data_IF_821291645477
#
_entry.id   IF_821291645477
#
_cell.length_a   1.000
_cell.length_b   1.000
_cell.length_c   1.000
_cell.angle_alpha   90.00
_cell.angle_beta   90.00
_cell.angle_gamma   90.00
#
_symmetry.space_group_name_H-M   'P 1'
#
loop_
_entity.id
_entity.type
_entity.pdbx_description
1 polymer ?
#
# COMPACT_ATOMS: atom_id res chain seq x y z
N UNK A 1 16.37 11.21 -3.78
CA UNK A 1 15.00 10.27 -3.57
C UNK A 1 14.87 8.95 -3.06
N UNK A 2 15.75 7.85 -3.69
CA UNK A 2 15.46 6.79 -3.46
C UNK A 2 15.70 6.44 -2.19
N UNK A 3 17.00 6.79 -1.85
CA UNK A 3 17.30 6.56 -0.09
C UNK A 3 17.05 7.18 0.52
N UNK A 4 16.07 8.52 0.63
CA UNK A 4 15.01 8.96 1.46
C UNK A 4 13.84 7.70 1.65
N UNK A 5 12.91 7.18 0.23
CA UNK A 5 12.12 6.13 0.90
C UNK A 5 12.77 5.29 1.87
N UNK A 6 13.73 4.53 0.95
CA UNK A 6 14.37 3.65 1.80
C UNK A 6 14.83 4.07 3.23
N UNK A 7 15.17 4.97 3.89
CA UNK A 7 15.09 5.29 4.92
C UNK A 7 13.88 5.58 5.62
N UNK A 8 13.49 5.81 5.03
CA UNK A 8 11.25 6.32 5.90
C UNK A 8 11.12 4.90 6.20
N UNK A 9 11.02 3.82 4.90
CA UNK A 9 10.73 2.57 5.24
C UNK A 9 11.51 1.59 6.41
N UNK A 10 12.80 2.05 6.49
CA UNK A 10 13.87 0.93 7.39
C UNK A 10 13.24 1.64 9.00
N UNK A 11 13.16 3.10 8.78
CA UNK A 11 12.47 3.47 10.40
C UNK A 11 11.62 2.63 10.61
N UNK A 12 10.64 2.44 10.17
CA UNK A 12 9.32 1.85 10.38
C UNK A 12 9.20 0.29 10.51
N UNK A 13 10.19 -0.26 9.78
CA UNK A 13 10.53 -1.90 9.39
C UNK A 13 10.82 -2.33 11.14
N UNK A 14 12.66 -1.31 11.44
CA UNK A 14 13.42 -1.50 12.24
C UNK A 14 12.69 -1.56 13.87
N UNK A 15 11.92 0.08 13.93
CA UNK A 15 11.56 0.29 15.05
C UNK A 15 10.26 -0.59 15.10
N UNK A 16 9.40 -1.05 14.63
CA UNK A 16 8.15 -2.07 14.94
C UNK A 16 8.61 -3.28 15.12
N UNK A 17 9.66 -3.22 14.58
CA UNK A 17 10.31 -4.76 14.35
C UNK A 17 10.89 -5.45 15.81
N UNK A 18 11.93 -4.17 16.59
CA UNK A 18 12.73 -3.98 17.87
C UNK A 18 11.34 -3.94 18.77
N UNK A 19 10.56 -2.97 18.51
CA UNK A 19 9.61 -3.03 19.96
C UNK A 19 8.83 -4.32 20.00
N UNK A 20 8.43 -5.47 18.80
CA UNK A 20 8.18 -6.22 18.75
C UNK A 20 8.74 -7.34 19.15
N UNK A 21 9.85 -7.58 19.24
CA UNK A 21 10.60 -8.29 19.59
C UNK A 21 11.25 -8.00 21.24
N UNK A 22 11.35 -6.78 21.54
CA UNK A 22 11.57 -6.60 22.87
C UNK A 22 10.08 -7.10 23.88
N UNK A 23 8.83 -5.96 22.84
CA UNK A 23 8.01 -6.64 23.92
C UNK A 23 7.96 -8.45 24.15
N UNK A 24 8.24 -9.40 23.51
CA UNK A 24 8.25 -10.61 23.46
C UNK A 24 9.01 -11.16 24.07
N UNK A 25 9.93 -10.55 24.36
CA UNK A 25 11.26 -10.63 25.44
C UNK A 25 10.51 -10.20 26.75
N UNK A 26 10.19 -9.00 27.49
CA UNK A 26 10.22 -8.33 28.51
C UNK A 26 8.33 -8.72 28.84
N UNK A 27 7.51 -9.45 27.95
CA UNK A 27 6.18 -10.08 28.01
C UNK A 27 5.08 -9.00 27.92
N UNK A 28 5.71 -7.31 27.98
CA UNK A 28 4.57 -6.12 27.48
C UNK A 28 5.64 -5.41 26.71
N UNK A 29 5.00 -4.14 26.11
CA UNK A 29 5.10 -2.93 25.47
C UNK A 29 5.43 -2.01 26.61
N UNK A 30 6.79 -1.46 26.93
CA UNK A 30 7.21 -0.92 28.03
C UNK A 30 8.06 0.54 27.65
N UNK A 31 7.57 2.19 28.34
CA UNK A 31 8.51 2.72 27.59
C UNK A 31 9.89 2.77 27.24
N UNK A 32 10.95 1.47 28.05
CA UNK A 32 12.08 1.57 28.16
C UNK A 32 11.92 1.20 26.37
N UNK A 33 11.13 -0.34 26.09
CA UNK A 33 11.45 -0.66 24.54
C UNK A 33 11.01 0.22 23.62
N UNK A 34 9.88 1.05 23.98
CA UNK A 34 9.25 2.46 23.21
C UNK A 34 10.82 3.06 22.28
N UNK A 35 11.41 3.90 23.63
CA UNK A 35 12.79 4.34 23.30
C UNK A 35 13.82 3.87 22.83
N UNK A 36 13.97 2.66 23.31
CA UNK A 36 14.87 1.95 22.55
C UNK A 36 14.83 1.26 21.16
N UNK A 37 13.79 1.38 20.42
CA UNK A 37 13.32 0.58 18.90
C UNK A 37 13.07 1.93 18.28
N UNK A 38 12.83 3.10 19.21
CA UNK A 38 12.90 4.48 18.39
C UNK A 38 14.44 4.51 17.93
N UNK A 39 15.78 4.57 18.85
CA UNK A 39 17.04 4.90 18.75
C UNK A 39 17.34 3.53 17.68
N UNK A 40 16.93 2.11 17.87
CA UNK A 40 17.49 1.43 16.97
C UNK A 40 16.96 1.70 15.30
N UNK A 41 15.82 2.40 15.13
CA UNK A 41 15.49 2.54 14.14
C UNK A 41 16.43 3.79 13.70
N UNK A 42 16.17 4.77 13.93
CA UNK A 42 17.76 5.88 13.59
C UNK A 42 18.74 5.61 13.72
N UNK A 43 19.52 4.55 14.42
CA UNK A 43 21.10 4.48 14.03
C UNK A 43 20.89 3.04 12.69
N UNK A 44 20.08 2.02 12.58
CA UNK A 44 19.87 1.62 11.44
C UNK A 44 19.71 2.44 9.83
N UNK A 45 19.17 3.85 10.25
CA UNK A 45 18.88 4.50 9.70
C UNK A 45 20.20 5.20 8.51
N UNK A 46 21.11 5.55 10.00
CA UNK A 46 22.09 6.44 9.81
C UNK A 46 23.25 5.71 9.33
N UNK A 47 23.19 4.15 9.91
CA UNK A 47 23.91 2.98 8.64
C UNK A 47 23.68 3.09 6.97
N UNK A 48 22.16 2.94 7.10
CA UNK A 48 22.04 2.73 5.83
C UNK A 48 21.77 4.03 4.79
N UNK A 49 22.16 5.51 5.24
CA UNK A 49 22.75 6.35 4.59
C UNK A 49 23.93 6.26 4.24
N UNK A 50 25.14 5.94 5.06
CA UNK A 50 26.25 5.70 4.79
C UNK A 50 26.48 4.58 3.66
N UNK A 51 26.05 3.73 4.03
CA UNK A 51 26.60 2.31 3.55
C UNK A 51 25.87 1.97 2.07
N UNK A 52 24.77 2.29 1.96
CA UNK A 52 23.68 1.30 0.83
C UNK A 52 24.06 2.05 -0.48
N UNK A 53 23.96 1.42 -1.21
CA UNK A 53 24.54 2.00 -2.87
C UNK A 53 22.79 2.80 -3.64
N UNK A 54 21.52 2.05 -3.27
CA UNK A 54 20.76 2.90 -3.24
C UNK A 54 20.41 4.31 -3.41
N UNK A 55 21.46 5.26 -3.01
CA UNK A 55 21.48 6.41 -3.28
C UNK A 55 22.03 6.92 -4.98
N UNK A 56 22.51 5.85 -5.69
CA UNK A 56 23.19 5.51 -6.74
C UNK A 56 22.22 5.88 -7.77
N UNK A 57 21.21 4.81 -7.45
CA UNK A 57 19.98 4.88 -8.45
C UNK A 57 19.40 6.50 -8.92
N UNK A 58 18.97 6.47 -10.48
CA UNK A 58 19.01 7.85 -11.15
C UNK A 58 17.58 8.10 -10.27
N UNK A 59 17.58 9.24 -10.15
CA UNK A 59 16.44 10.13 -10.47
C UNK A 59 15.97 10.57 -11.24
N UNK A 60 14.41 10.45 -11.14
CA UNK A 60 13.56 11.61 -11.98
C UNK A 60 13.65 12.45 -12.94
N UNK A 61 13.62 13.10 -14.02
CA UNK A 61 13.77 14.23 -14.56
C UNK A 61 12.60 15.05 -13.76
N UNK A 62 13.30 16.59 -13.94
CA UNK A 62 12.01 17.68 -12.97
C UNK A 62 10.75 17.79 -13.46
N UNK A 63 9.77 17.86 -12.58
CA UNK A 63 8.16 18.25 -12.94
C UNK A 63 7.97 19.37 -13.48
N UNK A 64 7.20 19.35 -14.65
CA UNK A 64 6.36 20.66 -14.84
C UNK A 64 5.32 20.94 -14.19
N UNK A 65 5.07 22.37 -14.55
CA UNK A 65 4.38 23.30 -13.79
C UNK A 65 3.48 22.48 -13.20
N UNK A 66 2.06 21.84 -14.36
CA UNK A 66 0.58 21.35 -14.35
C UNK A 66 0.78 20.37 -13.19
N UNK A 67 2.15 19.32 -13.59
CA UNK A 67 2.34 18.33 -12.76
C UNK A 67 3.07 18.82 -11.10
N UNK A 68 3.47 19.69 -10.65
CA UNK A 68 4.13 20.32 -9.48
C UNK A 68 2.11 20.87 -8.81
N UNK A 69 1.72 21.11 -9.50
CA UNK A 69 0.31 21.51 -9.30
C UNK A 69 -0.48 20.60 -8.33
N UNK A 70 -0.66 19.53 -9.13
CA UNK A 70 -1.27 18.91 -9.31
C UNK A 70 -0.53 17.84 -7.74
N UNK A 71 0.60 17.84 -7.53
CA UNK A 71 1.38 17.08 -6.44
C UNK A 71 0.98 18.39 -4.85
N UNK A 72 1.17 19.41 -5.70
CA UNK A 72 0.64 20.27 -4.31
C UNK A 72 -0.99 19.79 -4.10
N UNK A 73 -2.02 19.85 -4.69
CA UNK A 73 -3.20 19.48 -4.44
C UNK A 73 -3.37 18.46 -3.48
N UNK A 74 -2.21 16.86 -4.42
CA UNK A 74 -2.56 15.72 -3.08
C UNK A 74 -1.90 15.79 -1.67
N UNK A 75 -1.17 16.62 -1.95
CA UNK A 75 -0.23 16.80 -0.58
C UNK A 75 -1.24 17.95 0.22
N UNK A 76 -1.91 18.64 -0.11
CA UNK A 76 -3.30 19.25 0.55
C UNK A 76 -3.93 18.38 1.01
N UNK A 77 -4.32 17.43 0.06
CA UNK A 77 -4.87 16.30 0.63
C UNK A 77 -4.83 15.47 1.63
N UNK A 78 -3.43 14.84 1.53
CA UNK A 78 -3.08 14.40 2.13
C UNK A 78 -3.02 14.59 3.68
N UNK A 79 -2.25 16.31 3.94
CA UNK A 79 -2.64 17.13 4.69
C UNK A 79 -3.91 17.21 5.30
N UNK A 80 -4.25 17.64 4.74
CA UNK A 80 -6.02 17.64 5.30
C UNK A 80 -6.55 16.24 6.07
N UNK A 81 -7.00 15.09 5.16
CA UNK A 81 -7.11 14.07 5.38
C UNK A 81 -6.14 12.78 6.69
N UNK A 82 -5.28 13.41 6.73
CA UNK A 82 -4.13 13.08 7.82
C UNK A 82 -4.72 13.96 9.41
N UNK A 83 -4.49 15.21 9.25
CA UNK A 83 -5.22 16.24 10.17
C UNK A 83 -6.76 16.03 10.97
N UNK A 84 -7.97 15.67 10.04
CA UNK A 84 -9.14 15.58 10.14
C UNK A 84 -9.26 13.97 10.19
N UNK A 85 -8.02 13.14 10.33
CA UNK A 85 -8.46 11.72 10.57
C UNK A 85 -9.01 11.16 11.39
N UNK A 86 -9.23 12.28 13.04
CA UNK A 86 -9.99 12.20 13.90
C UNK A 86 -9.65 13.25 14.57
N UNK A 87 -11.11 14.47 14.81
CA UNK A 87 -10.82 15.31 15.73
C UNK A 87 -11.83 15.65 16.45
N UNK A 88 -11.87 16.73 17.45
CA UNK A 88 -12.88 16.94 18.10
C UNK A 88 -13.79 18.12 18.16
N UNK A 89 -14.46 17.99 17.62
CA UNK A 89 -15.73 19.47 16.87
C UNK A 89 -16.32 20.28 18.18
N UNK A 90 -16.72 19.57 19.38
CA UNK A 90 -17.33 19.96 20.06
C UNK A 90 -16.69 19.60 21.69
N UNK A 91 -16.74 19.73 22.86
CA UNK A 91 -16.16 19.09 24.11
C UNK A 91 -16.75 17.46 24.32
N UNK A 92 -17.94 17.98 23.92
CA UNK A 92 -18.71 16.18 23.97
C UNK A 92 -18.58 15.23 22.58
N UNK A 93 -18.41 15.66 21.13
CA UNK A 93 -18.36 15.08 19.84
C UNK A 93 -17.13 14.86 19.34
N UNK A 94 -16.69 13.61 18.94
CA UNK A 94 -15.98 13.64 17.80
C UNK A 94 -15.87 13.21 16.51
N UNK A 95 -15.54 13.75 15.28
CA UNK A 95 -15.94 13.36 13.77
C UNK A 95 -14.36 12.75 13.03
N UNK A 96 -14.96 12.74 12.47
CA UNK A 96 -13.83 11.90 11.20
C UNK A 96 -14.33 12.92 9.89
N UNK A 97 -13.70 12.78 9.13
CA UNK A 97 -13.57 13.06 7.76
C UNK A 97 -14.37 12.42 6.75
N UNK A 98 -13.62 11.44 6.43
CA UNK A 98 -13.98 10.26 5.83
C UNK A 98 -14.96 9.09 6.73
N UNK A 99 -15.84 9.33 5.84
CA UNK A 99 -16.91 7.75 6.46
C UNK A 99 -16.31 6.29 6.53
N UNK A 100 -15.19 6.09 5.43
CA UNK A 100 -14.74 4.58 5.38
C UNK A 100 -13.96 4.56 6.37
N UNK A 101 -13.37 5.76 7.45
CA UNK A 101 -12.56 5.07 8.55
C UNK A 101 -13.38 4.75 9.60
N UNK A 102 -14.82 4.84 9.92
CA UNK A 102 -15.22 5.08 10.77
C UNK A 102 -15.70 3.65 11.33
N UNK A 103 -15.41 2.07 10.64
CA UNK A 103 -15.19 0.79 11.19
C UNK A 103 -13.93 0.70 11.72
N UNK A 104 -12.78 1.05 10.87
CA UNK A 104 -11.43 0.01 10.58
C UNK A 104 -10.90 1.59 11.85
N UNK A 105 -11.60 2.65 11.53
CA UNK A 105 -9.94 3.59 13.08
C UNK A 105 -10.88 3.00 14.75
N UNK A 106 -11.98 2.76 14.80
CA UNK A 106 -12.69 1.99 16.05
C UNK A 106 -11.66 0.83 16.49
N UNK A 107 -11.01 0.10 15.54
CA UNK A 107 -10.73 -0.95 16.37
C UNK A 107 -9.21 -0.71 16.35
N UNK A 108 -8.60 0.50 15.00
CA UNK A 108 -7.20 0.12 15.36
C UNK A 108 -7.28 1.18 17.25
N UNK A 109 -7.64 1.90 17.34
CA UNK A 109 -7.33 2.81 18.76
C UNK A 109 -7.55 1.68 19.71
N UNK A 110 -8.50 1.14 19.82
CA UNK A 110 -8.50 -0.25 20.97
C UNK A 110 -7.03 -1.17 20.66
N UNK A 111 -6.70 -1.33 19.57
CA UNK A 111 -5.97 -2.20 19.50
C UNK A 111 -4.24 -1.37 20.34
N UNK A 112 -4.02 0.05 19.22
CA UNK A 112 -3.00 0.74 19.74
C UNK A 112 -3.32 1.02 21.44
N UNK A 113 -4.14 1.35 22.39
CA UNK A 113 -4.53 1.40 23.42
C UNK A 113 -3.97 0.53 24.04
N UNK A 114 -4.66 -0.80 23.75
CA UNK A 114 -4.12 -2.34 24.39
C UNK A 114 -3.04 -2.12 24.30
N UNK A 115 -1.91 -2.29 23.23
CA UNK A 115 -0.81 -2.42 23.58
C UNK A 115 -0.05 -1.75 23.99
N UNK A 116 -0.16 -0.25 24.21
CA UNK A 116 0.30 1.03 24.68
C UNK A 116 0.07 0.88 26.55
N UNK A 117 -0.92 0.10 27.03
CA UNK A 117 -1.33 -0.41 28.54
C UNK A 117 -0.27 -1.44 28.72
N UNK A 118 0.42 -1.88 27.90
CA UNK A 118 1.25 -3.11 28.19
C UNK A 118 0.80 -4.78 28.68
N UNK A 119 0.00 -4.59 27.58
CA UNK A 119 -0.93 -5.99 28.00
C UNK A 119 0.04 -6.82 27.37
N UNK A 120 -0.25 -8.39 28.09
CA UNK A 120 0.92 -9.73 28.13
C UNK A 120 0.81 -9.97 25.92
N UNK A 121 2.14 -9.82 26.12
CA UNK A 121 2.78 -9.87 24.28
C UNK A 121 2.93 -11.77 24.37
N UNK A 122 2.65 -12.17 23.59
CA UNK A 122 2.10 -11.83 22.25
C UNK A 122 0.54 -11.59 22.66
N UNK A 123 -0.54 -10.32 21.99
CA UNK A 123 -1.97 -9.90 22.69
C UNK A 123 -3.25 -11.19 22.43
N UNK A 124 -4.19 -10.91 23.02
CA UNK A 124 -5.58 -11.74 23.01
C UNK A 124 -5.95 -10.96 21.83
N UNK A 125 -6.41 -11.51 20.75
CA UNK A 125 -7.60 -10.62 20.15
C UNK A 125 -8.55 -9.50 20.71
N UNK A 126 -8.65 -8.90 20.74
CA UNK A 126 -9.55 -7.39 21.12
C UNK A 126 -11.07 -7.62 21.62
N UNK A 127 -11.55 -8.26 19.52
CA UNK A 127 -12.72 -8.72 19.77
C UNK A 127 -13.23 -9.99 20.44
N UNK A 128 -12.16 -11.14 20.35
CA UNK A 128 -12.92 -12.68 20.88
C UNK A 128 -11.66 -12.97 21.82
N UNK A 129 -12.20 -12.97 23.28
CA UNK A 129 -11.45 -13.06 24.52
C UNK A 129 -10.96 -15.21 24.89
N UNK A 130 -9.77 -14.97 24.83
CA UNK A 130 -8.83 -15.90 24.90
C UNK A 130 -8.51 -16.67 23.60
N UNK A 131 -8.74 -15.61 22.40
CA UNK A 131 -8.07 -16.21 21.37
C UNK A 131 -7.08 -15.32 20.91
N UNK A 132 -6.12 -15.44 20.14
CA UNK A 132 -4.47 -15.04 20.02
C UNK A 132 -4.71 -13.65 18.97
N UNK A 133 -4.05 -12.83 18.74
CA UNK A 133 -4.07 -11.77 17.79
C UNK A 133 -3.82 -11.93 16.50
N UNK A 134 -4.30 -12.19 16.00
CA UNK A 134 -4.21 -12.36 14.31
C UNK A 134 -3.77 -11.24 12.96
N UNK A 135 -4.04 -10.40 13.41
CA UNK A 135 -4.29 -9.13 12.34
C UNK A 135 -2.94 -9.09 12.27
N UNK A 136 -2.04 -8.63 11.06
CA UNK A 136 -1.34 -7.67 11.06
C UNK A 136 -1.37 -6.28 11.50
N UNK A 137 -0.47 -6.34 13.04
CA UNK A 137 -0.90 -5.02 13.61
C UNK A 137 0.25 -4.12 13.64
N UNK A 138 1.83 -4.02 12.42
CA UNK A 138 3.06 -3.49 12.61
C UNK A 138 2.57 -1.71 13.05
N UNK A 139 1.57 -1.50 12.05
CA UNK A 139 1.58 -0.22 12.21
C UNK A 139 0.43 0.30 13.09
N UNK A 140 -0.51 -0.37 14.04
CA UNK A 140 -0.48 -0.24 15.46
C UNK A 140 0.45 -0.28 16.62
N UNK A 141 1.36 -1.09 16.39
CA UNK A 141 2.35 -1.44 17.50
C UNK A 141 3.26 0.06 17.59
N UNK A 142 3.61 0.49 16.07
CA UNK A 142 4.16 1.73 15.78
C UNK A 142 3.66 3.12 16.53
N UNK A 143 2.51 3.06 16.23
CA UNK A 143 1.56 3.98 17.10
C UNK A 143 1.94 4.03 18.36
N UNK A 144 1.34 2.54 18.93
CA UNK A 144 1.65 2.18 20.65
C UNK A 144 2.70 2.63 21.17
N UNK A 145 3.94 2.53 19.95
CA UNK A 145 5.03 3.05 21.22
C UNK A 145 4.75 4.84 21.11
N UNK A 146 3.97 5.31 20.59
CA UNK A 146 4.14 6.91 21.16
C UNK A 146 3.37 6.87 21.79
N UNK A 147 2.29 6.44 21.87
CA UNK A 147 1.35 6.85 23.04
C UNK A 147 1.54 5.85 24.25
N UNK A 148 2.53 4.55 24.41
CA UNK A 148 2.90 4.36 25.71
C UNK A 148 4.17 5.20 26.16
N UNK A 149 4.61 6.36 25.06
CA UNK A 149 5.74 7.38 25.71
C UNK A 149 4.62 8.83 26.05
N UNK A 150 3.62 8.74 26.70
CA UNK A 150 2.76 9.83 26.54
C UNK A 150 2.05 11.13 25.36
N UNK A 151 2.73 10.42 24.59
CA UNK A 151 2.39 11.39 22.81
C UNK A 151 0.90 11.05 22.90
N UNK A 152 -0.02 12.04 22.93
CA UNK A 152 -1.39 11.74 22.46
C UNK A 152 -1.68 11.47 21.47
N UNK A 153 -3.13 10.55 21.41
CA UNK A 153 -3.17 9.75 19.83
C UNK A 153 -3.73 10.62 18.42
N UNK A 154 -4.25 11.89 19.35
CA UNK A 154 -4.40 12.89 18.28
C UNK A 154 -3.03 13.95 17.41
N UNK A 155 -2.08 13.53 18.25
CA UNK A 155 -0.85 14.20 17.75
C UNK A 155 -0.04 12.80 17.21
N UNK A 156 -0.10 11.41 17.50
CA UNK A 156 0.99 10.75 16.51
C UNK A 156 0.16 10.32 15.92
N UNK A 157 -1.23 10.11 15.87
CA UNK A 157 -2.21 8.99 14.64
C UNK A 157 -1.83 9.83 13.53
N UNK A 158 -2.23 10.96 13.22
CA UNK A 158 -2.03 12.10 12.00
C UNK A 158 -0.96 12.21 11.71
N UNK A 159 -0.33 12.15 12.43
CA UNK A 159 1.86 12.58 12.30
C UNK A 159 1.94 11.85 11.56
N UNK A 160 1.91 9.91 11.85
CA UNK A 160 1.87 9.15 11.14
C UNK A 160 1.76 8.53 9.85
N UNK A 161 0.56 8.75 10.07
CA UNK A 161 -0.44 9.07 8.84
C UNK A 161 0.01 10.02 7.81
N UNK A 162 -0.12 10.88 8.25
CA UNK A 162 0.88 12.02 7.38
C UNK A 162 2.43 11.47 6.28
N UNK A 163 3.00 11.34 6.97
CA UNK A 163 4.19 10.76 7.00
C UNK A 163 4.34 9.79 6.36
N UNK A 164 3.50 8.53 6.75
CA UNK A 164 3.75 7.57 5.26
C UNK A 164 2.99 7.88 4.11
N UNK A 165 2.02 9.20 4.50
CA UNK A 165 1.15 9.23 2.85
C UNK A 165 2.08 9.99 2.03
N UNK A 166 3.24 10.78 2.45
CA UNK A 166 3.92 11.53 2.09
C UNK A 166 4.99 10.44 1.29
N UNK A 167 5.56 9.61 1.59
CA UNK A 167 6.29 8.49 2.09
C UNK A 167 5.91 7.40 0.64
N UNK A 168 3.93 6.96 0.67
CA UNK A 168 3.43 6.32 -0.47
C UNK A 168 3.49 7.57 -1.48
N UNK A 169 2.99 8.79 -1.63
CA UNK A 169 3.38 9.89 -2.89
C UNK A 169 5.42 8.92 -3.43
N UNK A 170 5.67 9.52 -2.33
CA UNK A 170 7.45 9.69 -3.06
C UNK A 170 7.52 8.12 -3.76
N UNK A 171 7.50 7.33 -3.09
CA UNK A 171 7.73 6.16 -3.25
C UNK A 171 7.08 5.27 -4.83
N UNK A 172 5.52 6.32 -4.86
CA UNK A 172 4.94 5.93 -6.35
C UNK A 172 5.67 7.14 -7.47
N UNK A 173 6.24 8.31 -6.91
CA UNK A 173 6.70 8.82 -8.12
C UNK A 173 7.75 8.26 -8.51
N UNK A 174 8.82 7.65 -7.57
CA UNK A 174 10.31 7.19 -8.00
C UNK A 174 9.76 5.58 -8.66
N UNK A 175 8.88 4.87 -8.42
CA UNK A 175 8.81 3.72 -9.29
C UNK A 175 8.10 4.23 -10.79
N UNK A 176 6.93 4.72 -10.64
CA UNK A 176 6.05 5.35 -11.45
C UNK A 176 5.88 6.30 -12.14
N UNK A 177 6.51 7.40 -11.68
CA UNK A 177 6.30 8.83 -12.31
C UNK A 177 4.66 9.58 -11.76
N UNK A 178 4.57 10.38 -12.53
CA UNK A 178 3.26 11.03 -12.17
C UNK A 178 1.96 9.97 -12.65
N UNK A 179 2.18 9.50 -13.56
CA UNK A 179 0.83 8.32 -14.02
C UNK A 179 0.30 7.74 -12.93
N UNK A 180 1.13 6.95 -12.45
CA UNK A 180 0.86 5.79 -11.03
C UNK A 180 0.86 6.82 -9.62
N UNK A 181 1.48 7.78 -9.33
CA UNK A 181 0.64 8.75 -8.35
C UNK A 181 -0.45 9.21 -8.60
N UNK A 182 -1.40 9.98 -10.32
CA UNK A 182 -2.47 10.01 -10.14
C UNK A 182 -3.42 9.10 -10.16
N UNK A 183 -3.13 8.28 -10.70
CA UNK A 183 -3.96 6.69 -10.51
C UNK A 183 -4.11 5.85 -9.57
N UNK A 184 -3.31 6.44 -8.44
CA UNK A 184 -3.42 5.95 -6.85
C UNK A 184 -4.73 7.05 -6.88
N UNK A 185 -3.83 8.22 -6.41
CA UNK A 185 -4.52 9.21 -5.88
C UNK A 185 -5.82 9.87 -6.64
N UNK A 186 -6.21 9.06 -7.63
CA UNK A 186 -7.46 9.74 -8.16
C UNK A 186 -8.03 9.04 -8.74
N UNK A 187 -8.29 7.64 -8.83
CA UNK A 187 -8.85 6.10 -8.95
C UNK A 187 -10.05 6.13 -8.96
N UNK A 188 -11.20 6.06 -10.00
CA UNK A 188 -12.62 6.48 -9.69
C UNK A 188 -13.01 5.48 -11.18
N UNK A 189 -14.25 4.92 -10.85
CA UNK A 189 -15.73 3.98 -12.13
C UNK A 189 -15.82 5.35 -13.10
N UNK A 190 -15.04 5.23 -14.12
CA UNK A 190 -14.64 6.09 -15.59
C UNK A 190 -16.31 6.17 -15.88
N UNK A 191 -16.47 4.78 -16.53
CA UNK A 191 -17.80 4.25 -16.23
C UNK A 191 -19.12 5.11 -15.74
N UNK A 192 -19.10 4.74 -14.96
CA UNK A 192 -20.10 5.75 -14.02
C UNK A 192 -20.28 6.97 -14.50
N UNK A 193 -19.14 7.78 -14.74
CA UNK A 193 -18.98 9.39 -15.09
C UNK A 193 -19.64 9.51 -16.52
N UNK A 194 -19.97 8.61 -17.28
CA UNK A 194 -20.40 8.84 -18.77
C UNK A 194 -21.69 8.52 -18.74
N UNK A 195 -22.41 7.96 -17.63
CA UNK A 195 -23.69 7.97 -17.35
C UNK A 195 -24.40 9.41 -17.21
N UNK A 196 -25.48 9.40 -17.69
CA UNK A 196 -26.12 10.85 -17.84
C UNK A 196 -26.63 11.48 -16.27
N UNK A 197 -26.81 12.30 -15.46
CA UNK A 197 -26.96 12.93 -14.72
C UNK A 197 -25.91 13.01 -13.47
N UNK A 198 -24.89 12.62 -13.61
CA UNK A 198 -23.76 12.11 -12.43
C UNK A 198 -22.92 13.35 -12.24
N UNK A 199 -23.30 14.73 -12.33
CA UNK A 199 -22.96 16.09 -11.37
C UNK A 199 -23.17 15.36 -9.83
N UNK A 200 -23.59 14.32 -8.97
CA UNK A 200 -23.90 13.91 -7.95
C UNK A 200 -22.68 13.33 -7.87
N UNK A 201 -21.62 13.64 -6.94
CA UNK A 201 -20.31 13.28 -7.02
C UNK A 201 -20.35 11.74 -6.12
N UNK A 202 -21.77 11.77 -5.02
CA UNK A 202 -21.70 10.51 -4.45
C UNK A 202 -21.91 9.36 -5.69
N UNK A 203 -22.94 9.43 -6.51
CA UNK A 203 -22.74 8.68 -7.37
C UNK A 203 -22.11 7.83 -8.18
N UNK A 204 -20.57 8.89 -8.18
CA UNK A 204 -19.35 8.27 -9.02
C UNK A 204 -18.97 6.98 -8.55
N UNK A 205 -19.43 6.82 -7.11
CA UNK A 205 -18.51 5.27 -6.28
C UNK A 205 -20.06 4.52 -6.09
N UNK A 206 -21.27 4.83 -6.52
CA UNK A 206 -22.03 3.71 -6.45
C UNK A 206 -22.47 2.57 -7.13
N UNK A 207 -22.34 1.89 -6.61
CA UNK A 207 -22.28 0.32 -6.40
C UNK A 207 -20.94 -0.23 -7.29
N UNK A 208 -19.69 0.64 -7.44
CA UNK A 208 -18.52 0.28 -7.53
C UNK A 208 -17.74 -0.53 -6.27
N UNK A 209 -17.14 -1.78 -6.55
CA UNK A 209 -16.08 -2.14 -5.43
C UNK A 209 -14.61 -1.72 -5.66
N UNK A 210 -14.25 -1.68 -6.29
CA UNK A 210 -12.98 -0.81 -6.99
C UNK A 210 -13.03 0.73 -6.83
N UNK A 211 -13.37 1.13 -5.62
CA UNK A 211 -13.43 2.55 -5.22
C UNK A 211 -12.40 3.27 -5.10
N UNK A 212 -12.06 4.72 -4.90
CA UNK A 212 -11.01 5.60 -5.17
C UNK A 212 -9.99 5.10 -4.07
N UNK A 213 -8.66 4.85 -4.49
CA UNK A 213 -7.83 4.18 -3.65
C UNK A 213 -6.96 4.77 -2.52
N UNK A 214 -7.22 5.87 -2.98
CA UNK A 214 -6.82 7.06 -1.60
C UNK A 214 -8.08 6.81 -0.54
N UNK A 215 -9.12 7.34 -0.96
CA UNK A 215 -10.08 7.38 0.23
C UNK A 215 -10.72 6.41 0.33
N UNK A 216 -10.94 4.92 0.07
CA UNK A 216 -11.52 4.10 0.37
C UNK A 216 -10.38 3.01 1.05
N UNK A 217 -8.85 3.42 0.98
CA UNK A 217 -7.87 2.46 1.15
C UNK A 217 -6.55 2.54 1.77
N UNK A 218 -6.32 3.67 1.32
CA UNK A 218 -4.87 4.30 1.73
C UNK A 218 -5.04 5.23 3.18
N UNK A 219 -6.28 5.78 3.24
CA UNK A 219 -6.62 6.45 4.03
C UNK A 219 -7.54 5.66 5.58
N UNK A 220 -8.15 4.69 5.15
CA UNK A 220 -8.60 3.52 5.91
C UNK A 220 -7.63 2.64 6.50
N UNK A 221 -7.18 1.79 5.70
CA UNK A 221 -6.26 0.61 5.87
C UNK A 221 -4.90 0.93 5.93
N UNK A 222 -4.79 1.40 7.67
CA UNK A 222 -3.28 1.41 8.44
C UNK A 222 -1.94 0.78 7.71
N UNK A 223 -2.32 -1.01 7.37
CA UNK A 223 -1.32 -1.06 7.34
C UNK A 223 -0.26 -1.02 5.56
N UNK A 224 -1.60 -0.25 4.93
CA UNK A 224 -1.33 -0.43 3.58
C UNK A 224 -0.80 1.25 3.19
N UNK A 225 -0.13 2.08 4.36
CA UNK A 225 0.27 3.16 4.24
C UNK A 225 1.87 2.91 4.55
N UNK A 226 2.41 1.62 5.09
CA UNK A 226 3.65 1.37 5.24
C UNK A 226 3.71 0.27 3.87
N UNK A 227 2.69 -0.27 3.65
CA UNK A 227 2.74 -1.49 2.61
C UNK A 227 3.00 -1.35 0.97
N UNK A 228 2.14 -0.18 0.48
CA UNK A 228 2.08 0.28 -0.79
C UNK A 228 3.33 0.72 -1.28
N UNK A 229 3.98 2.00 0.00
CA UNK A 229 5.41 2.36 -0.63
C UNK A 229 6.75 2.01 -0.80
N UNK A 230 6.69 0.72 0.40
CA UNK A 230 7.39 -0.61 0.43
C UNK A 230 7.64 -1.51 -0.85
N UNK A 231 6.03 -2.08 -1.40
CA UNK A 231 6.04 -2.83 -2.41
C UNK A 231 6.47 -2.39 -3.52
N UNK A 232 5.64 -1.22 -3.97
CA UNK A 232 6.64 -0.47 -5.04
C UNK A 232 7.62 0.39 -4.91
N UNK A 233 8.29 0.31 -4.27
CA UNK A 233 10.14 0.83 -3.97
C UNK A 233 10.71 -0.63 -4.20
N UNK A 234 10.22 -1.57 -3.39
CA UNK A 234 10.90 -3.18 -3.91
C UNK A 234 11.00 -3.23 -5.32
N UNK A 235 9.78 -3.26 -5.92
CA UNK A 235 9.48 -3.64 -7.10
C UNK A 235 10.75 -2.77 -8.28
N UNK A 236 10.64 -1.26 -8.08
CA UNK A 236 11.37 -0.58 -9.03
C UNK A 236 13.11 -0.65 -8.36
N UNK A 237 13.15 -1.17 -7.69
CA UNK A 237 15.13 -1.05 -6.94
C UNK A 237 15.14 -2.88 -7.82
N UNK A 238 14.65 -3.73 -7.74
CA UNK A 238 14.53 -4.66 -8.70
C UNK A 238 14.25 -4.83 -9.91
N UNK A 239 13.39 -4.13 -10.24
CA UNK A 239 13.51 -3.99 -11.87
C UNK A 239 14.87 -2.62 -12.19
N UNK A 240 15.25 -1.63 -11.66
CA UNK A 240 16.77 -1.09 -12.07
C UNK A 240 18.01 -2.10 -12.45
N UNK A 241 17.85 -3.07 -10.86
CA UNK A 241 19.18 -4.39 -10.91
C UNK A 241 18.64 -5.16 -12.00
N UNK A 242 17.67 -5.55 -12.65
CA UNK A 242 17.41 -6.19 -13.85
C UNK A 242 17.57 -6.00 -14.75
N UNK A 243 17.43 -4.53 -15.32
CA UNK A 243 18.08 -3.85 -16.33
C UNK A 243 19.50 -3.21 -16.42
N UNK A 244 20.26 -3.90 -15.49
CA UNK A 244 21.56 -3.78 -15.30
C UNK A 244 21.56 -2.32 -15.11
N UNK A 245 21.10 -1.01 -14.41
CA UNK A 245 20.96 0.13 -14.33
C UNK A 245 21.65 0.19 -13.02
N UNK A 246 21.56 -0.44 -12.17
CA UNK A 246 22.25 -0.90 -10.59
C UNK A 246 22.25 -2.04 -10.08
N UNK A 247 23.29 -2.08 -9.22
CA UNK A 247 24.11 -3.09 -8.71
C UNK A 247 23.69 -2.90 -6.81
N UNK A 248 23.21 -3.71 -6.06
CA UNK A 248 22.98 -4.04 -4.46
C UNK A 248 24.11 -4.81 -4.16
N UNK A 249 24.83 -3.56 -2.70
CA UNK A 249 25.95 -3.93 -1.74
C UNK A 249 24.84 -5.43 -1.03
N UNK A 250 25.70 -5.58 -0.15
CA UNK A 250 25.19 -6.68 0.51
C UNK A 250 24.56 -5.90 1.82
N UNK A 251 25.10 -4.60 2.23
CA UNK A 251 23.71 -4.02 3.03
C UNK A 251 22.72 -3.79 2.47
N UNK A 252 22.64 -3.70 0.79
CA UNK A 252 21.13 -3.45 0.48
C UNK A 252 20.27 -4.44 0.28
N UNK A 253 20.79 -5.54 0.10
CA UNK A 253 20.65 -7.09 0.21
C UNK A 253 20.00 -7.04 1.87
N UNK A 254 20.60 -6.90 2.49
CA UNK A 254 19.92 -7.10 3.68
C UNK A 254 18.90 -6.19 4.51
N UNK A 255 19.16 -4.72 3.80
CA UNK A 255 18.08 -3.48 4.11
C UNK A 255 16.91 -3.69 2.94
N UNK A 256 16.50 -4.45 1.86
CA UNK A 256 15.75 -5.00 1.42
C UNK A 256 15.31 -5.97 1.73
N UNK A 257 15.34 -7.46 2.24
CA UNK A 257 15.31 -8.17 2.89
C UNK A 257 14.13 -7.95 4.01
N UNK A 258 14.45 -6.69 4.81
CA UNK A 258 14.24 -6.29 6.34
C UNK A 258 12.99 -5.86 5.16
N UNK A 259 12.52 -4.52 5.07
CA UNK A 259 11.79 -4.00 3.99
C UNK A 259 10.35 -4.82 3.32
N UNK A 260 10.94 -6.03 3.01
CA UNK A 260 10.53 -7.24 1.97
C UNK A 260 9.79 -8.08 3.04
N UNK A 261 10.47 -8.58 4.23
CA UNK A 261 10.56 -9.47 5.79
C UNK A 261 8.64 -8.38 6.21
N UNK A 262 9.42 -7.26 6.88
CA UNK A 262 8.35 -6.46 7.43
C UNK A 262 7.04 -6.71 6.28
N UNK A 263 6.62 -6.57 5.76
CA UNK A 263 5.17 -6.56 4.84
C UNK A 263 4.43 -7.38 5.61
N UNK A 264 5.05 -8.48 6.31
CA UNK A 264 3.98 -9.72 6.66
C UNK A 264 3.75 -9.64 7.90
N UNK A 265 4.55 -8.29 8.76
CA UNK A 265 4.33 -7.72 10.35
C UNK A 265 2.87 -6.55 9.80
N UNK A 266 3.31 -6.12 8.60
CA UNK A 266 2.27 -4.93 8.38
C UNK A 266 1.22 -4.80 7.34
N UNK A 267 0.93 -5.82 6.51
CA UNK A 267 0.14 -6.11 6.24
C UNK A 267 0.55 -6.85 4.87
N UNK A 268 -0.48 -8.51 5.65
CA UNK A 268 -0.20 -10.02 5.28
C UNK A 268 -0.38 -9.99 3.66
N UNK A 269 -1.37 -9.62 2.97
CA UNK A 269 -1.87 -9.86 1.58
C UNK A 269 -0.81 -9.11 0.94
N UNK A 270 0.11 -7.89 1.59
CA UNK A 270 0.82 -7.31 0.65
C UNK A 270 2.11 -8.04 0.84
N UNK A 271 2.26 -8.54 1.58
CA UNK A 271 3.46 -9.37 1.78
C UNK A 271 2.96 -11.10 0.62
N UNK A 272 2.61 -11.17 0.74
CA UNK A 272 1.75 -12.53 -0.23
C UNK A 272 2.07 -12.21 -2.07
N UNK A 273 1.23 -11.14 -2.06
CA UNK A 273 1.21 -10.67 -3.34
C UNK A 273 2.84 -10.01 -4.27
N UNK A 274 3.15 -9.25 -3.15
CA UNK A 274 4.45 -8.89 -3.77
C UNK A 274 5.57 -9.85 -3.70
N UNK A 275 5.39 -10.84 -2.92
CA UNK A 275 6.65 -12.07 -3.02
C UNK A 275 5.94 -12.83 -4.03
N UNK A 276 5.11 -12.93 -3.77
CA UNK A 276 4.52 -14.42 -5.49
C UNK A 276 5.01 -13.32 -6.71
N UNK A 277 5.01 -11.99 -7.07
CA UNK A 277 5.29 -11.50 -7.93
C UNK A 277 6.65 -11.49 -7.91
N UNK A 278 7.52 -10.53 -7.17
CA UNK A 278 8.77 -10.51 -7.19
C UNK A 278 9.48 -12.10 -7.47
N UNK A 279 9.31 -13.01 -6.71
CA UNK A 279 9.71 -14.06 -7.05
C UNK A 279 9.84 -14.63 -8.52
N UNK A 280 8.76 -14.23 -9.03
CA UNK A 280 8.46 -15.44 -10.13
C UNK A 280 9.39 -14.17 -11.53
N UNK A 281 9.18 -12.80 -11.01
CA UNK A 281 10.23 -11.94 -11.54
C UNK A 281 11.84 -12.40 -11.45
N UNK A 282 12.18 -12.75 -10.56
CA UNK A 282 13.64 -13.22 -9.77
C UNK A 282 13.47 -14.26 -10.42
N UNK A 283 12.91 -15.32 -10.63
CA UNK A 283 12.63 -17.01 -11.07
C UNK A 283 12.83 -17.10 -13.39
N UNK A 284 12.03 -15.78 -13.22
CA UNK A 284 12.07 -15.46 -14.75
C UNK A 284 13.46 -15.14 -15.17
N UNK A 285 14.09 -14.61 -14.14
CA UNK A 285 15.16 -13.35 -14.80
C UNK A 285 16.81 -14.18 -14.59
N UNK A 286 16.28 -15.29 -13.71
CA UNK A 286 17.14 -15.93 -13.42
C UNK A 286 18.40 -15.57 -12.24
N UNK A 287 17.82 -14.63 -11.60
CA UNK A 287 18.67 -13.96 -10.44
C UNK A 287 18.48 -14.83 -9.41
N UNK A 288 18.10 -16.08 -9.19
CA UNK A 288 17.95 -16.47 -7.75
C UNK A 288 19.32 -16.74 -6.57
N UNK A 289 20.24 -16.77 -7.96
CA UNK A 289 21.74 -16.68 -6.85
C UNK A 289 21.89 -15.22 -6.30
N UNK A 290 21.85 -13.97 -6.92
CA UNK A 290 21.79 -12.92 -6.38
C UNK A 290 20.94 -12.40 -5.70
N UNK A 291 19.81 -12.87 -5.43
CA UNK A 291 18.77 -11.75 -4.69
C UNK A 291 18.43 -12.83 -3.45
N UNK A 292 19.14 -14.72 -3.49
CA UNK A 292 19.17 -15.25 -2.28
C UNK A 292 18.85 -14.64 -0.42
N UNK A 293 20.25 -14.00 -0.77
CA UNK A 293 20.31 -13.54 0.91
C UNK A 293 19.22 -12.56 0.84
N UNK A 294 18.41 -11.46 0.31
CA UNK A 294 17.14 -10.54 0.36
C UNK A 294 16.26 -11.62 0.67
N UNK A 295 16.13 -12.83 0.19
CA UNK A 295 14.80 -13.71 -0.02
C UNK A 295 14.78 -13.81 1.54
N UNK A 296 15.62 -14.62 1.91
CA UNK A 296 15.87 -15.38 2.58
C UNK A 296 15.31 -14.61 4.06
N UNK A 297 16.57 -12.87 4.00
CA UNK A 297 15.50 -12.43 5.06
C UNK A 297 14.09 -11.69 5.40
N UNK A 298 13.47 -11.55 3.93
CA UNK A 298 12.45 -11.55 3.83
C UNK A 298 11.81 -12.43 4.62
N UNK A 299 12.19 -14.05 4.37
CA UNK A 299 11.28 -15.17 4.58
C UNK A 299 11.74 -15.21 6.31
N UNK A 300 12.50 -15.48 6.58
CA UNK A 300 12.54 -15.23 8.16
C UNK A 300 12.52 -14.00 9.01
N UNK A 301 12.57 -12.92 8.00
CA UNK A 301 11.25 -11.77 9.36
C UNK A 301 9.48 -11.83 8.79
N UNK A 302 9.21 -12.14 8.08
CA UNK A 302 7.73 -12.58 7.85
C UNK A 302 7.40 -13.45 7.76
N UNK A 303 7.76 -15.16 8.47
CA UNK A 303 7.63 -16.35 8.07
C UNK A 303 6.52 -16.07 9.86
N UNK A 304 6.99 -15.55 10.75
CA UNK A 304 6.55 -15.49 12.15
C UNK A 304 4.98 -15.18 12.41
N UNK A 305 5.11 -14.35 11.40
CA UNK A 305 3.35 -13.73 10.72
C UNK A 305 2.82 -13.92 10.08
N UNK A 306 3.53 -14.69 8.66
CA UNK A 306 2.50 -15.64 8.76
C UNK A 306 1.99 -16.80 9.22
N UNK A 307 2.95 -17.51 9.38
CA UNK A 307 2.61 -18.94 10.45
C UNK A 307 1.84 -18.38 11.88
N UNK A 308 1.71 -17.24 12.69
CA UNK A 308 0.79 -16.35 13.32
C UNK A 308 -0.87 -16.51 13.07
N UNK A 309 -1.09 -15.99 11.47
CA UNK A 309 -1.98 -16.12 10.44
C UNK A 309 -3.11 -16.83 9.92
N UNK A 310 -1.99 -18.39 9.89
CA UNK A 310 -2.19 -19.54 9.67
C UNK A 310 -2.72 -20.30 10.58
N UNK A 311 -2.78 -19.96 12.11
CA UNK A 311 -3.07 -20.85 13.27
C UNK A 311 -4.97 -20.95 12.94
N UNK A 312 -5.46 -22.09 13.01
CA UNK A 312 -7.04 -22.34 12.67
C UNK A 312 -7.09 -21.68 13.91
N UNK A 313 -8.99 -21.22 13.81
CA UNK A 313 -9.82 -20.64 14.88
C UNK A 313 -11.12 -21.74 14.62
N UNK A 314 -11.68 -22.03 15.69
CA UNK A 314 -13.07 -22.52 15.86
C UNK A 314 -14.13 -21.85 16.04
N UNK A 315 -14.65 -21.84 14.40
CA UNK A 315 -16.06 -20.93 13.78
C UNK A 315 -15.51 -20.13 12.56
N UNK A 316 -14.28 -19.89 12.17
CA UNK A 316 -14.34 -18.81 10.85
C UNK A 316 -14.51 -20.26 9.83
N UNK A 317 -15.44 -20.18 9.38
CA UNK A 317 -15.26 -20.76 7.99
C UNK A 317 -14.27 -19.85 6.93
N UNK A 318 -14.14 -20.87 6.21
CA UNK A 318 -12.57 -20.73 5.49
C UNK A 318 -12.22 -19.39 4.76
N UNK A 319 -11.13 -19.07 5.25
CA UNK A 319 -10.28 -17.91 4.65
C UNK A 319 -10.13 -17.99 3.35
N UNK A 320 -10.20 -18.96 2.49
CA UNK A 320 -9.70 -19.26 1.21
C UNK A 320 -10.63 -19.84 0.19
N UNK A 321 -11.30 -19.62 -0.30
CA UNK A 321 -12.72 -20.29 -1.13
C UNK A 321 -12.37 -19.52 -2.56
N UNK A 322 -13.32 -20.38 -3.63
CA UNK A 322 -13.08 -19.95 -4.97
C UNK A 322 -14.85 -19.34 -4.86
N UNK A 323 -14.78 -18.22 -6.05
CA UNK A 323 -16.24 -16.77 -5.51
C UNK A 323 -15.76 -17.03 -7.22
N UNK A 324 -17.42 -16.66 -7.76
CA UNK A 324 -17.54 -16.35 -9.97
C UNK A 324 -17.40 -14.90 -9.79
N UNK A 325 -16.38 -14.50 -9.31
CA UNK A 325 -16.13 -12.79 -9.56
C UNK A 325 -15.90 -12.40 -8.10
N UNK A 326 -15.05 -11.44 -8.22
CA UNK A 326 -14.65 -10.59 -6.64
C UNK A 326 -15.93 -10.00 -6.31
N UNK A 327 -16.36 -9.80 -4.86
CA UNK A 327 -17.90 -9.07 -4.50
C UNK A 327 -19.20 -8.83 -5.48
N UNK A 328 -18.68 -9.59 -6.21
CA UNK A 328 -20.13 -9.86 -7.30
C UNK A 328 -21.18 -10.13 -7.18
N UNK A 329 -22.14 -8.80 -6.83
CA UNK A 329 -23.80 -9.79 -6.95
C UNK A 329 -24.19 -10.16 -7.79
N UNK A 330 -25.70 -11.11 -7.24
CA UNK A 330 -26.44 -11.86 -7.81
C UNK A 330 -27.09 -10.91 -8.97
N UNK A 331 -26.91 -11.30 -10.23
CA UNK A 331 -27.63 -10.63 -10.98
C UNK A 331 -27.43 -9.39 -11.99
N UNK A 332 -25.51 -9.59 -11.49
CA UNK A 332 -24.38 -8.21 -12.34
C UNK A 332 -23.83 -9.16 -13.38
N UNK A 333 -24.00 -8.74 -14.45
CA UNK A 333 -23.08 -9.41 -15.90
C UNK A 333 -21.88 -9.28 -15.39
N UNK A 334 -20.95 -10.57 -15.36
CA UNK A 334 -19.53 -10.53 -15.28
C UNK A 334 -18.26 -9.55 -16.27
N UNK A 335 -19.18 -9.31 -16.82
CA UNK A 335 -18.13 -8.24 -17.83
C UNK A 335 -18.49 -7.11 -17.90
N UNK A 336 -20.00 -6.82 -17.17
CA UNK A 336 -20.11 -4.99 -17.19
C UNK A 336 -19.81 -5.17 -15.68
N UNK A 337 -19.81 -5.62 -14.66
CA UNK A 337 -19.31 -5.56 -13.29
C UNK A 337 -17.75 -5.27 -13.30
N UNK A 338 -16.51 -5.81 -14.06
CA UNK A 338 -15.50 -5.30 -14.48
C UNK A 338 -14.87 -4.45 -15.22
N UNK A 339 -15.74 -4.29 -15.96
CA UNK A 339 -15.53 -2.52 -16.81
C UNK A 339 -15.80 -1.45 -16.20
N UNK A 340 -16.85 -1.39 -15.02
CA UNK A 340 -17.48 -0.47 -14.18
C UNK A 340 -16.46 -0.73 -13.34
N UNK A 341 -15.62 -1.44 -12.51
CA UNK A 341 -14.73 -1.34 -11.81
C UNK A 341 -13.43 -0.87 -12.11
N UNK A 342 -12.57 -2.16 -12.84
CA UNK A 342 -11.25 -1.12 -13.40
C UNK A 342 -11.26 -1.03 -14.74
N UNK A 343 -12.65 -1.14 -16.04
CA UNK A 343 -12.85 -0.19 -16.75
C UNK A 343 -11.46 0.10 -17.74
N UNK A 344 -10.86 1.19 -17.99
CA UNK A 344 -9.91 1.40 -19.06
C UNK A 344 -8.72 1.14 -19.08
N UNK A 345 -8.43 0.31 -17.78
CA UNK A 345 -7.10 -0.17 -17.39
C UNK A 345 -7.56 -1.71 -18.17
N UNK A 346 -8.29 -2.80 -17.68
CA UNK A 346 -8.47 -3.66 -18.58
C UNK A 346 -7.79 -3.53 -19.99
N UNK A 347 -8.44 -2.72 -20.85
CA UNK A 347 -8.55 -2.40 -22.24
C UNK A 347 -7.15 -1.44 -22.64
N UNK A 348 -6.42 -0.80 -21.65
CA UNK A 348 -4.86 -0.44 -21.70
C UNK A 348 -3.96 -2.41 -21.07
N UNK A 349 -4.29 -2.82 -20.10
CA UNK A 349 -3.33 -4.19 -20.31
C UNK A 349 -3.41 -4.53 -21.67
N UNK A 350 -4.48 -4.98 -22.28
CA UNK A 350 -4.77 -5.41 -23.68
C UNK A 350 -3.84 -4.68 -24.84
N UNK A 351 -4.05 -3.78 -24.44
CA UNK A 351 -3.32 -2.70 -26.03
C UNK A 351 -1.80 -2.85 -25.75
N UNK A 352 -1.43 -2.71 -24.35
CA UNK A 352 0.02 -3.28 -24.11
C UNK A 352 0.68 -4.60 -24.15
N UNK A 353 0.07 -5.61 -23.82
CA UNK A 353 -0.13 -6.92 -24.38
C UNK A 353 0.12 -7.02 -25.41
N UNK A 354 -1.03 -6.82 -26.28
CA UNK A 354 -0.63 -7.11 -27.68
C UNK A 354 0.44 -6.21 -28.45
N UNK A 355 0.60 -4.91 -28.28
CA UNK A 355 1.78 -3.98 -28.70
C UNK A 355 3.27 -4.50 -28.32
N UNK A 356 3.50 -5.63 -27.43
CA UNK A 356 4.89 -5.45 -26.67
C UNK A 356 5.18 -6.89 -26.98
N UNK A 357 3.94 -7.74 -27.37
CA UNK A 357 3.88 -9.27 -27.75
C UNK A 357 4.17 -8.87 -29.90
N UNK A 358 3.71 -8.00 -30.17
CA UNK A 358 4.04 -7.78 -31.72
C UNK A 358 5.61 -6.98 -31.97
N UNK A 359 5.84 -6.71 -30.50
CA UNK A 359 7.02 -5.75 -31.12
C UNK A 359 8.08 -7.43 -30.29
N UNK A 360 8.17 -7.87 -29.40
CA UNK A 360 8.94 -8.98 -29.14
C UNK A 360 9.74 -8.69 -27.71
N UNK A 361 9.23 -7.39 -27.18
CA UNK A 361 9.21 -6.91 -26.04
C UNK A 361 8.98 -7.54 -24.65
N UNK A 362 9.49 -8.85 -24.46
CA UNK A 362 9.48 -9.46 -23.28
C UNK A 362 9.94 -9.11 -22.08
N UNK A 363 10.71 -8.11 -21.51
CA UNK A 363 11.08 -7.12 -21.07
C UNK A 363 9.60 -6.47 -20.26
N UNK A 364 9.05 -5.98 -21.50
CA UNK A 364 7.70 -5.29 -20.33
C UNK A 364 6.46 -5.90 -20.63
N UNK A 365 6.50 -7.25 -21.74
CA UNK A 365 5.24 -8.20 -21.82
C UNK A 365 5.19 -8.90 -20.57
N UNK A 366 6.08 -10.09 -19.93
CA UNK A 366 5.97 -10.11 -18.50
C UNK A 366 5.35 -10.30 -17.67
N UNK A 367 6.00 -9.06 -16.75
CA UNK A 367 5.95 -8.37 -15.80
C UNK A 367 3.81 -7.89 -16.00
N UNK A 368 3.66 -7.60 -16.69
CA UNK A 368 2.22 -7.06 -17.29
C UNK A 368 1.25 -8.47 -17.26
N UNK A 369 1.86 -9.65 -17.87
CA UNK A 369 0.89 -10.92 -18.08
C UNK A 369 1.03 -11.73 -16.92
N UNK A 370 1.99 -11.56 -16.14
CA UNK A 370 2.01 -12.03 -14.54
C UNK A 370 1.20 -11.12 -13.99
N UNK A 371 1.16 -10.18 -13.78
CA UNK A 371 0.47 -9.32 -12.97
C UNK A 371 -0.93 -9.33 -13.64
N UNK A 372 -1.67 -9.78 -14.87
CA UNK A 372 -2.91 -10.13 -15.48
C UNK A 372 -3.34 -11.88 -14.70
N UNK A 373 -2.35 -12.09 -14.79
CA UNK A 373 -2.86 -13.81 -14.51
C UNK A 373 -3.10 -13.96 -12.83
N UNK A 374 -2.48 -13.01 -11.81
CA UNK A 374 -2.31 -12.87 -10.38
C UNK A 374 -3.71 -11.92 -10.60
N UNK A 375 -4.33 -11.42 -11.12
CA UNK A 375 -5.28 -10.57 -11.07
C UNK A 375 -6.29 -11.82 -11.52
N UNK A 376 -6.37 -12.09 -12.55
CA UNK A 376 -7.15 -13.71 -12.83
C UNK A 376 -7.63 -14.07 -12.01
N UNK A 377 -6.28 -14.64 -11.27
CA UNK A 377 -6.70 -15.55 -9.82
C UNK A 377 -7.06 -15.45 -9.09
N UNK A 378 -7.02 -13.89 -8.25
CA UNK A 378 -7.41 -13.59 -7.60
C UNK A 378 -8.77 -12.40 -7.48
N UNK A 379 -9.49 -12.56 -8.62
CA UNK A 379 -10.49 -12.20 -8.91
C UNK A 379 -11.60 -13.51 -8.84
N UNK A 380 -11.10 -14.70 -8.27
CA UNK A 380 -11.49 -15.90 -8.59
C UNK A 380 -11.30 -16.88 -7.02
N UNK A 381 -10.74 -16.62 -6.68
CA UNK A 381 -9.78 -17.16 -5.61
C UNK A 381 -9.88 -15.88 -4.20
N UNK A 382 -11.05 -15.79 -3.48
CA UNK A 382 -10.91 -14.89 -2.08
C UNK A 382 -10.04 -15.30 -0.98
N UNK A 383 -9.45 -14.70 -0.53
CA UNK A 383 -8.14 -14.93 0.50
C UNK A 383 -8.27 -14.35 1.52
N UNK A 384 -9.56 -13.60 2.20
CA UNK A 384 -10.28 -12.84 3.06
C UNK A 384 -11.26 -13.63 3.83
N UNK A 385 -11.82 -13.46 4.59
CA UNK A 385 -13.15 -13.78 5.72
C UNK A 385 -14.31 -12.54 4.44
N UNK A 386 -14.08 -11.40 4.04
CA UNK A 386 -14.68 -10.54 4.08
C UNK A 386 -14.33 -10.49 1.98
N UNK A 387 -15.24 -10.70 1.55
CA UNK A 387 -14.91 -11.21 -0.09
C UNK A 387 -14.57 -9.30 -0.74
N UNK A 388 -14.93 -8.64 -0.27
CA UNK A 388 -14.16 -7.13 -0.42
C UNK A 388 -13.12 -6.78 -0.17
N UNK A 389 -12.41 -7.41 1.20
CA UNK A 389 -11.00 -7.33 1.62
C UNK A 389 -10.20 -7.76 0.37
N UNK A 390 -10.52 -8.72 -0.84
CA UNK A 390 -9.70 -9.18 -1.15
C UNK A 390 -9.30 -8.20 -2.56
N UNK A 391 -9.87 -7.07 -2.37
CA UNK A 391 -9.60 -5.39 -3.15
C UNK A 391 -7.96 -5.36 -2.79
N UNK A 392 -7.36 -6.30 -1.47
CA UNK A 392 -6.00 -5.75 -1.20
C UNK A 392 -5.19 -6.54 -2.04
N UNK A 393 -5.28 -7.40 -2.88
CA UNK A 393 -4.85 -8.37 -3.83
C UNK A 393 -4.66 -7.57 -4.92
N UNK A 394 -5.97 -7.28 -5.49
CA UNK A 394 -6.19 -6.72 -6.74
C UNK A 394 -5.36 -5.74 -7.12
N UNK A 395 -5.32 -4.62 -5.96
CA UNK A 395 -4.79 -3.38 -6.00
C UNK A 395 -3.12 -3.45 -6.62
N UNK A 396 -2.47 -4.82 -5.65
CA UNK A 396 -0.97 -5.10 -6.53
C UNK A 396 -1.24 -5.43 -7.49
N UNK A 397 -2.04 -5.86 -8.36
CA UNK A 397 -1.89 -6.70 -9.72
C UNK A 397 -1.98 -5.42 -10.58
N UNK A 398 -3.29 -4.06 -9.86
CA UNK A 398 -3.48 -3.37 -10.97
C UNK A 398 -2.06 -2.02 -10.82
N UNK A 399 -1.25 -1.93 -9.53
CA UNK A 399 -0.15 -1.21 -9.80
C UNK A 399 1.21 -1.52 -10.54
N UNK A 400 0.99 -3.14 -10.40
CA UNK A 400 2.33 -3.64 -11.00
C UNK A 400 2.27 -3.36 -12.38
N UNK A 401 1.14 -4.22 -13.26
CA UNK A 401 0.55 -3.39 -14.98
C UNK A 401 1.05 -2.19 -15.25
N UNK A 402 0.29 -1.26 -14.03
CA UNK A 402 1.07 0.32 -14.29
C UNK A 402 2.12 0.39 -14.61
N UNK A 403 2.89 0.04 -13.84
CA UNK A 403 4.54 0.04 -13.15
C UNK A 403 5.24 -0.52 -14.43
N UNK A 404 5.06 -1.32 -15.29
CA UNK A 404 5.28 -2.42 -16.13
C UNK A 404 4.70 -1.47 -17.66
N UNK A 405 3.72 -0.57 -17.40
CA UNK A 405 3.30 -0.26 -18.98
C UNK A 405 3.50 1.85 -18.73
N UNK A 406 4.16 2.44 -18.02
CA UNK A 406 4.66 3.82 -17.84
C UNK A 406 5.06 4.28 -18.95
N UNK A 407 5.67 3.33 -19.95
CA UNK A 407 6.22 4.05 -21.39
C UNK A 407 5.41 4.23 -22.45
N UNK A 408 4.51 2.79 -22.35
CA UNK A 408 2.91 2.70 -22.99
C UNK A 408 1.98 3.84 -22.77
N UNK A 409 2.07 4.28 -21.84
CA UNK A 409 0.75 4.82 -21.12
C UNK A 409 1.51 6.94 -21.14
N UNK A 410 2.34 6.94 -20.53
CA UNK A 410 3.36 8.29 -20.19
C UNK A 410 4.18 8.87 -20.23
N UNK A 411 5.52 7.95 -20.26
CA UNK A 411 6.65 8.37 -19.99
C UNK A 411 7.43 9.24 -22.05
N UNK A 412 6.71 8.56 -22.43
CA UNK A 412 7.02 8.93 -23.96
C UNK A 412 6.13 8.67 -24.78
N UNK A 413 5.12 9.75 -24.21
CA UNK A 413 3.91 10.54 -24.83
C UNK A 413 3.35 12.01 -24.98
N UNK A 414 3.30 12.83 -26.23
CA UNK A 414 2.90 13.79 -26.23
C UNK A 414 1.79 14.55 -25.33
N UNK A 415 2.10 15.30 -25.15
CA UNK A 415 1.13 16.36 -23.92
C UNK A 415 -0.54 16.07 -24.09
N UNK A 416 -1.03 16.26 -25.14
CA UNK A 416 -2.41 15.65 -25.48
C UNK A 416 -2.79 14.21 -25.19
N UNK A 417 -1.71 13.49 -25.49
CA UNK A 417 -1.75 12.09 -25.17
C UNK A 417 -2.24 11.61 -23.54
N UNK A 418 -0.68 12.45 -23.20
CA UNK A 418 -0.66 12.27 -21.55
C UNK A 418 -2.06 12.91 -20.55
N UNK A 419 -3.00 14.44 -21.03
CA UNK A 419 -3.85 15.07 -20.60
C UNK A 419 -5.44 13.66 -21.25
N UNK A 420 -5.28 12.91 -22.09
CA UNK A 420 -6.33 11.71 -22.47
C UNK A 420 -6.27 10.75 -21.55
N UNK A 421 -5.27 10.26 -21.30
CA UNK A 421 -4.88 8.87 -20.32
C UNK A 421 -5.03 10.06 -18.88
N UNK A 422 -4.78 11.34 -18.24
CA UNK A 422 -5.00 11.39 -17.20
C UNK A 422 -7.01 11.73 -17.23
N UNK A 423 -7.21 11.82 -18.38
CA UNK A 423 -9.17 12.27 -18.44
C UNK A 423 -9.85 11.21 -17.84
N UNK A 424 -8.85 9.95 -18.97
CA UNK A 424 -9.65 8.60 -18.62
C UNK A 424 -9.35 7.64 -17.02
N UNK A 425 -8.12 7.83 -16.73
CA UNK A 425 -7.59 6.84 -15.41
C UNK A 425 -7.89 8.24 -14.27
N UNK A 426 -7.95 9.36 -14.38
CA UNK A 426 -7.57 10.64 -13.46
C UNK A 426 -9.11 11.39 -12.65
N UNK A 427 -9.40 11.93 -13.82
CA UNK A 427 -10.60 12.85 -13.64
C UNK A 427 -11.85 12.61 -13.20
N UNK A 428 -12.46 11.64 -12.57
CA UNK A 428 -13.78 11.36 -11.73
C UNK A 428 -13.14 11.50 -10.90
N UNK A 429 -12.03 10.59 -10.19
CA UNK A 429 -11.20 10.42 -8.74
C UNK A 429 -11.20 11.75 -8.35
N UNK A 430 -10.64 12.53 -9.46
CA UNK A 430 -10.03 13.86 -9.22
C UNK A 430 -11.16 14.93 -8.62
N UNK A 431 -12.65 14.66 -9.21
CA UNK A 431 -13.58 15.71 -8.78
C UNK A 431 -13.91 15.19 -7.26
N UNK A 432 -13.64 13.92 -7.02
CA UNK A 432 -14.22 13.31 -6.12
C UNK A 432 -13.36 13.85 -4.66
N UNK A 433 -12.01 13.32 -5.01
CA UNK A 433 -11.00 13.84 -4.56
C UNK A 433 -10.76 15.50 -3.64
N UNK A 434 -10.74 16.62 -4.64
CA UNK A 434 -11.21 17.19 -4.42
C UNK A 434 -12.93 17.91 -3.45
N UNK A 435 -13.87 17.14 -3.12
CA UNK A 435 -14.54 17.47 -2.97
C UNK A 435 -14.79 16.60 -1.88
N UNK A 436 -13.79 15.69 -1.66
CA UNK A 436 -14.05 15.07 0.02
C UNK A 436 -12.41 16.07 0.70
N UNK A 437 -12.17 17.33 0.22
CA UNK A 437 -11.14 18.03 1.22
C UNK A 437 -12.03 18.81 2.20
N UNK A 438 -12.11 19.33 3.20
CA UNK A 438 -12.74 19.87 4.60
C UNK A 438 -13.15 21.14 3.92
N UNK A 439 -14.42 21.86 3.96
CA UNK A 439 -14.74 22.71 3.67
C UNK A 439 -14.72 23.69 4.49
N UNK A 440 -14.12 25.02 4.38
CA UNK A 440 -14.47 26.07 5.37
C UNK A 440 -15.86 25.94 6.63
N UNK A 441 -16.77 25.77 6.41
CA UNK A 441 -18.06 25.95 6.87
C UNK A 441 -18.55 24.50 7.45
N UNK A 442 -18.15 23.69 7.63
CA UNK A 442 -18.89 22.49 8.64
C UNK A 442 -18.26 22.07 10.24
#
# INVERSE_FOLDING_TARGET
>A
MPALIQTGLLFFSVTALTACFGALINGSLSPVIGVTSLCAGLVYCYFDRRFAATKRIAVRKPLDLVTKLLYGIILGGIYAHSVFLFYQKDPSTWWIQNISNLGDLSFHFGTIRNLARGVHFWPENPIFLGFRFRYPFGMDLFNAIFENLGIAMQTHLPLVTFAGLVLTMAALHFAGGPLLVFTIFFSAGFFNFLQPGTWDLYRLQEGLDFKNLFLSVLVTQRGFVYALPAGVYLYKVFDENFRGAWSPSRFDKVSLGLIWGALGFFHLHSFFIVSLYLGLLILWRRQMRTWLPTVLMAFFVGLPFVLNALVPEAGMNGFIHWSRGWNRQPGVDYFTYWVRNVGPWLVAVGAALYTFYRAKDWQKFVPIAFALALFALFAHLILAPWEWDNIKLLIWCYVFALLAMQDFLWNNRPDWFRAAVFIVFCWPGFLLFVHSLPHATR
#
